data_IF_794244186602
#
_entry.id   IF_794244186602
#
_cell.length_a   1.000
_cell.length_b   1.000
_cell.length_c   1.000
_cell.angle_alpha   90.00
_cell.angle_beta   90.00
_cell.angle_gamma   90.00
#
_symmetry.space_group_name_H-M   'P 1'
#
loop_
_entity.id
_entity.type
_entity.pdbx_description
1 polymer ?
#
# COMPACT_ATOMS: atom_id res chain seq x y z
N UNK A 1 2.83 9.36 -10.62
CA UNK A 1 4.10 10.09 -10.62
C UNK A 1 4.66 10.04 -9.28
N UNK A 2 5.94 10.33 -9.03
CA UNK A 2 6.30 11.45 -8.21
C UNK A 2 5.87 12.32 -7.58
N UNK A 3 6.02 13.33 -8.50
CA UNK A 3 4.92 14.79 -8.31
C UNK A 3 3.82 14.92 -7.54
N UNK A 4 3.18 13.58 -8.53
CA UNK A 4 1.39 12.98 -8.12
C UNK A 4 1.31 12.53 -6.35
N UNK A 5 2.52 12.33 -6.11
CA UNK A 5 2.25 11.51 -4.69
C UNK A 5 2.77 13.04 -4.01
N UNK A 6 3.69 13.52 -4.05
CA UNK A 6 4.07 14.27 -3.06
C UNK A 6 3.02 15.55 -3.05
N UNK A 7 2.08 15.87 -4.23
CA UNK A 7 1.10 16.68 -4.26
C UNK A 7 -0.26 16.18 -3.56
N UNK A 8 -0.22 14.91 -3.09
CA UNK A 8 -1.06 14.04 -2.59
C UNK A 8 -1.51 14.63 -1.37
N UNK A 9 -1.18 14.99 -0.23
CA UNK A 9 -1.55 15.82 0.95
C UNK A 9 -2.67 17.02 0.87
N UNK A 10 -2.02 17.81 -0.21
CA UNK A 10 -2.67 18.92 -1.12
C UNK A 10 -4.10 18.76 -1.55
N UNK A 11 -4.14 18.12 -2.43
CA UNK A 11 -5.37 17.19 -3.25
C UNK A 11 -6.26 16.33 -2.48
N UNK A 12 -5.75 15.88 -1.47
CA UNK A 12 -7.12 14.77 -1.07
C UNK A 12 -6.68 15.46 0.87
N UNK A 13 -7.82 16.13 1.20
CA UNK A 13 -7.76 16.39 2.68
C UNK A 13 -8.33 15.37 3.24
N UNK A 14 -8.70 14.18 3.22
CA UNK A 14 -8.87 13.14 4.06
C UNK A 14 -8.61 12.12 3.45
N UNK A 15 -8.27 11.05 4.32
CA UNK A 15 -6.96 10.21 3.92
C UNK A 15 -6.24 10.17 2.62
N UNK A 16 -5.01 11.05 2.91
CA UNK A 16 -3.93 11.05 1.87
C UNK A 16 -3.15 9.87 1.41
N UNK A 17 -3.58 9.00 -0.14
CA UNK A 17 -2.73 8.37 -0.01
C UNK A 17 -1.21 8.36 -0.11
N UNK A 18 -0.31 7.62 0.65
CA UNK A 18 1.05 7.24 1.46
C UNK A 18 1.88 6.79 -0.03
N UNK A 19 1.39 5.78 -0.45
CA UNK A 19 1.84 5.25 -1.56
C UNK A 19 0.98 5.18 -3.46
N UNK A 20 2.09 4.75 -4.24
CA UNK A 20 1.86 5.84 -5.69
C UNK A 20 0.41 4.36 -6.02
N UNK A 21 0.45 3.36 -5.59
CA UNK A 21 -0.84 2.36 -5.52
C UNK A 21 -2.26 2.58 -4.88
N UNK A 22 -1.92 3.50 -3.31
CA UNK A 22 -3.12 3.81 -3.08
C UNK A 22 -3.89 4.94 -4.14
N UNK A 23 -2.80 5.91 -4.90
CA UNK A 23 -2.76 7.02 -5.04
C UNK A 23 -3.48 7.01 -6.51
N UNK A 24 -3.18 5.75 -7.30
CA UNK A 24 -4.06 4.89 -8.18
C UNK A 24 -5.68 4.85 -8.01
N UNK A 25 -5.79 3.91 -6.63
CA UNK A 25 -7.03 3.55 -5.83
C UNK A 25 -8.17 4.72 -5.92
N UNK A 26 -7.32 6.12 -5.34
CA UNK A 26 -7.88 6.76 -5.45
C UNK A 26 -8.73 7.81 -6.35
N UNK A 27 -7.88 7.91 -7.31
CA UNK A 27 -8.03 7.81 -8.52
C UNK A 27 -9.27 6.96 -9.19
N UNK A 28 -9.26 5.92 -8.84
CA UNK A 28 -10.35 5.04 -9.52
C UNK A 28 -11.35 5.47 -9.12
N UNK A 29 -11.22 5.62 -7.94
CA UNK A 29 -12.40 5.93 -6.35
C UNK A 29 -13.28 7.53 -7.17
N UNK A 30 -12.50 8.46 -7.06
CA UNK A 30 -12.87 9.57 -7.72
C UNK A 30 -13.54 9.64 -9.27
N UNK A 31 -13.12 8.55 -10.35
CA UNK A 31 -13.67 8.85 -11.51
C UNK A 31 -15.47 7.88 -11.25
N UNK A 32 -15.83 6.96 -10.09
CA UNK A 32 -16.63 6.41 -9.86
C UNK A 32 -17.76 7.60 -8.65
N UNK A 33 -17.38 7.95 -8.37
CA UNK A 33 -17.69 8.86 -7.04
C UNK A 33 -17.73 10.34 -6.87
N UNK A 34 -16.85 10.80 -8.04
CA UNK A 34 -16.75 12.19 -7.71
C UNK A 34 -15.50 12.54 -6.98
N UNK A 35 -15.25 14.12 -6.58
CA UNK A 35 -14.79 14.19 -5.30
C UNK A 35 -15.51 14.85 -4.08
N UNK A 36 -17.37 14.37 -4.03
CA UNK A 36 -17.75 14.41 -2.88
C UNK A 36 -17.30 14.01 -1.49
N UNK A 37 -17.47 14.75 -0.66
CA UNK A 37 -16.67 14.24 0.65
C UNK A 37 -17.31 13.28 1.15
N UNK A 38 -18.63 13.21 1.09
CA UNK A 38 -19.31 12.20 1.86
C UNK A 38 -19.00 10.79 1.53
N UNK A 39 -19.03 10.55 0.52
CA UNK A 39 -18.45 9.17 0.10
C UNK A 39 -16.99 8.99 0.49
N UNK A 40 -16.10 9.85 0.47
CA UNK A 40 -14.34 9.60 1.01
C UNK A 40 -14.69 9.69 2.21
N UNK A 41 -15.28 9.91 3.29
CA UNK A 41 -15.71 9.56 4.69
C UNK A 41 -16.50 8.28 5.11
N UNK A 42 -17.24 7.52 4.12
CA UNK A 42 -17.59 6.36 4.43
C UNK A 42 -16.60 5.50 4.28
N UNK A 43 -14.89 5.70 3.94
CA UNK A 43 -13.70 4.80 4.00
C UNK A 43 -13.10 5.00 5.29
N UNK A 44 -12.57 3.92 5.94
CA UNK A 44 -12.45 3.78 7.09
C UNK A 44 -10.49 4.00 6.64
N UNK A 45 -9.83 5.14 7.21
CA UNK A 45 -8.84 5.38 7.09
C UNK A 45 -7.41 4.35 7.43
N UNK A 46 -6.53 4.07 7.04
CA UNK A 46 -4.96 3.69 8.08
C UNK A 46 -5.22 2.27 7.49
N UNK A 47 -3.78 1.81 8.26
CA UNK A 47 -3.20 -0.10 7.40
C UNK A 47 -4.61 -0.94 7.98
N UNK A 48 -4.86 -1.36 6.96
CA UNK A 48 -6.16 -2.53 6.81
C UNK A 48 -6.43 -3.51 6.00
N UNK A 49 -6.32 -4.81 6.09
CA UNK A 49 -6.50 -5.77 4.94
C UNK A 49 -8.11 -5.82 5.01
N UNK A 50 -8.64 -5.83 3.57
CA UNK A 50 -10.29 -6.38 2.93
C UNK A 50 -10.47 -6.85 3.51
N UNK A 51 -11.54 -6.45 3.98
CA UNK A 51 -12.87 -6.89 4.97
C UNK A 51 -12.53 -7.35 6.71
N UNK A 52 -11.55 -6.91 6.52
CA UNK A 52 -10.52 -6.82 8.22
C UNK A 52 -10.88 -5.51 9.13
N UNK A 53 -10.89 -5.97 10.55
CA UNK A 53 -10.60 -4.24 11.27
C UNK A 53 -8.95 -4.47 11.07
N UNK A 54 -8.65 -3.10 11.26
CA UNK A 54 -6.91 -2.60 11.78
C UNK A 54 -6.48 -3.35 12.64
N UNK A 55 -7.22 -4.29 13.83
CA UNK A 55 -6.39 -5.09 14.64
C UNK A 55 -5.68 -6.95 13.75
N UNK A 56 -6.62 -6.91 12.36
CA UNK A 56 -5.93 -8.05 11.38
C UNK A 56 -4.86 -7.58 10.91
N UNK A 57 -4.44 -6.52 10.51
CA UNK A 57 -2.81 -5.90 10.17
C UNK A 57 -1.57 -6.02 11.28
N UNK A 58 -2.19 -6.34 12.11
CA UNK A 58 -0.97 -6.65 13.69
C UNK A 58 -0.82 -7.82 14.01
N UNK A 59 -1.30 -8.86 13.34
CA UNK A 59 -1.04 -10.20 13.60
C UNK A 59 0.01 -11.15 12.72
N UNK A 60 0.48 -9.97 11.84
CA UNK A 60 1.72 -10.13 11.18
C UNK A 60 2.87 -9.34 11.32
N UNK A 61 3.59 -9.48 12.00
CA UNK A 61 4.67 -8.18 12.48
C UNK A 61 5.50 -8.41 11.32
N UNK A 62 5.62 -9.33 10.84
CA UNK A 62 6.54 -9.22 9.06
C UNK A 62 6.03 -8.16 8.66
N UNK A 63 4.95 -8.36 8.25
CA UNK A 63 4.11 -7.22 7.40
C UNK A 63 3.85 -5.92 7.72
N UNK A 64 3.59 -5.89 9.70
CA UNK A 64 4.11 -4.40 9.91
C UNK A 64 5.47 -3.63 9.98
N UNK A 65 6.15 -4.34 10.15
CA UNK A 65 7.57 -4.16 9.97
C UNK A 65 7.82 -3.59 8.44
N UNK A 66 7.46 -4.15 7.40
CA UNK A 66 7.20 -3.71 6.04
C UNK A 66 6.96 -2.10 5.62
N UNK A 67 6.12 -1.90 6.94
CA UNK A 67 5.04 -0.47 6.78
C UNK A 67 3.47 -0.45 6.84
N UNK A 68 3.23 -2.09 6.97
CA UNK A 68 2.09 -2.58 6.39
C UNK A 68 1.65 -2.58 4.98
N UNK A 69 3.27 -2.20 4.28
CA UNK A 69 2.99 -1.88 2.71
C UNK A 69 2.72 -3.07 1.99
N UNK A 70 1.71 -3.95 2.15
CA UNK A 70 1.33 -4.88 1.00
C UNK A 70 -0.15 -4.27 0.24
N UNK A 71 -0.16 -4.87 -0.86
CA UNK A 71 -1.85 -4.56 -1.67
C UNK A 71 -2.62 -4.87 -0.43
N UNK A 72 -3.91 -3.77 -0.33
CA UNK A 72 -4.37 -3.97 0.58
C UNK A 72 -5.81 -4.57 0.54
N UNK A 73 -5.58 -5.97 -0.56
CA UNK A 73 -6.19 -7.07 -0.44
C UNK A 73 -5.91 -7.91 0.70
N UNK A 74 -4.36 -7.84 1.09
CA UNK A 74 -3.83 -8.59 1.60
C UNK A 74 -2.75 -9.78 1.16
N UNK A 75 -2.84 -9.50 0.15
CA UNK A 75 -1.43 -10.18 -0.75
C UNK A 75 -0.44 -9.64 -0.87
N UNK A 76 0.78 -10.63 -0.66
CA UNK A 76 2.11 -10.98 -0.38
C UNK A 76 2.50 -10.06 -1.59
N UNK A 77 2.95 -9.43 -1.82
CA UNK A 77 3.76 -8.33 -2.68
C UNK A 77 5.14 -8.32 -2.17
N UNK A 78 5.64 -8.25 -1.20
CA UNK A 78 7.27 -8.75 -1.38
C UNK A 78 7.59 -9.71 -0.87
N UNK A 79 8.88 -10.51 -1.25
CA UNK A 79 9.76 -11.60 -1.20
C UNK A 79 9.09 -12.45 -2.06
N UNK A 80 7.86 -12.93 -2.36
CA UNK A 80 7.14 -13.79 -3.40
C UNK A 80 8.07 -14.53 -4.34
N UNK A 81 9.28 -13.89 -4.61
CA UNK A 81 10.26 -14.88 -5.91
C UNK A 81 11.76 -14.98 -4.83
N UNK A 82 11.61 -14.92 -3.28
CA UNK A 82 12.79 -15.58 -2.70
C UNK A 82 12.68 -16.99 -2.10
N UNK A 83 13.32 -17.59 -2.98
CA UNK A 83 13.66 -19.04 -2.92
C UNK A 83 14.48 -19.74 -1.85
N UNK A 84 14.61 -20.97 -1.36
CA UNK A 84 15.79 -21.24 -0.28
C UNK A 84 16.97 -20.72 -0.62
N UNK A 85 18.17 -20.48 -0.52
CA UNK A 85 19.86 -19.84 -1.20
C UNK A 85 19.51 -18.27 -1.18
N UNK A 86 18.54 -17.68 -1.63
CA UNK A 86 18.74 -16.56 -2.22
C UNK A 86 18.44 -15.01 -1.43
N UNK A 87 19.28 -14.45 -1.10
CA UNK A 87 19.71 -12.83 -0.69
C UNK A 87 18.94 -12.17 -1.68
N UNK A 88 18.44 -11.14 -0.56
CA UNK A 88 18.16 -9.95 -1.25
C UNK A 88 18.84 -8.87 -1.25
N UNK A 89 19.22 -8.55 -2.52
CA UNK A 89 19.92 -7.30 -2.78
C UNK A 89 19.15 -5.85 -2.03
N UNK A 90 20.15 -5.17 -1.44
CA UNK A 90 19.39 -3.50 -0.94
C UNK A 90 19.54 -2.66 -2.02
N UNK A 91 18.54 -2.79 -2.75
CA UNK A 91 18.22 -1.87 -3.78
C UNK A 91 18.23 -2.26 -5.54
N UNK A 92 17.04 -2.27 -5.57
CA UNK A 92 16.41 -2.42 -6.76
C UNK A 92 16.96 -3.77 -7.86
N UNK A 93 16.09 -4.64 -8.05
CA UNK A 93 15.85 -5.42 -8.83
C UNK A 93 16.89 -6.42 -9.79
N UNK A 94 17.43 -7.08 -8.70
CA UNK A 94 18.15 -8.29 -9.04
C UNK A 94 18.56 -9.39 -7.96
N UNK A 95 18.86 -10.53 -8.10
CA UNK A 95 19.39 -11.42 -6.84
C UNK A 95 20.50 -12.29 -7.58
N UNK A 96 21.52 -12.46 -6.64
CA UNK A 96 22.82 -13.46 -6.93
C UNK A 96 22.66 -15.02 -6.30
N UNK A 97 22.99 -15.36 -6.89
CA UNK A 97 23.10 -16.76 -6.33
C UNK A 97 24.06 -16.80 -4.95
N UNK A 98 24.27 -17.34 -3.99
CA UNK A 98 25.08 -18.05 -3.05
C UNK A 98 26.30 -18.79 -3.89
N UNK A 99 27.57 -18.20 -3.55
CA UNK A 99 28.56 -19.35 -3.90
C UNK A 99 29.12 -20.30 -2.50
#
# INVERSE_FOLDING_TARGET
SDAELAAAAHRFTHNPPSTKEGYLYRKIFEEHFGTCPGAAHCIPGGPSVACSTPTAALWDAAWLAKGGGGDPSGRAVLDVHVGPGLEKEDGGGGKRAKK
#
